data_IF_235004428499
#
_entry.id   IF_235004428499
#
_cell.length_a   1.000
_cell.length_b   1.000
_cell.length_c   1.000
_cell.angle_alpha   90.00
_cell.angle_beta   90.00
_cell.angle_gamma   90.00
#
_symmetry.space_group_name_H-M   'P 1'
#
loop_
_entity.id
_entity.type
_entity.pdbx_description
1 polymer ?
#
# COMPACT_ATOMS: atom_id res chain seq x y z
N UNK A 1 69.14 -27.28 2.09
CA UNK A 1 69.82 -25.89 3.47
C UNK A 1 68.56 -25.32 3.90
N UNK A 2 68.62 -25.48 4.87
CA UNK A 2 67.61 -24.94 6.32
C UNK A 2 68.52 -23.70 6.52
N UNK A 3 68.12 -22.35 6.96
CA UNK A 3 68.66 -21.40 6.99
C UNK A 3 68.55 -20.94 8.74
N UNK A 4 69.28 -20.88 10.10
CA UNK A 4 69.00 -21.12 11.14
C UNK A 4 68.53 -19.88 11.58
N UNK A 5 67.04 -19.83 12.18
CA UNK A 5 66.22 -18.81 12.67
C UNK A 5 67.15 -18.19 14.38
N UNK A 6 67.45 -16.64 14.16
CA UNK A 6 67.78 -16.04 15.11
C UNK A 6 67.29 -16.15 16.43
N UNK A 7 68.16 -15.76 17.67
CA UNK A 7 67.63 -16.06 19.07
C UNK A 7 66.78 -15.17 19.19
N UNK A 8 65.16 -15.78 19.31
CA UNK A 8 63.96 -14.68 20.09
C UNK A 8 64.18 -14.37 21.35
N UNK A 9 64.68 -12.91 21.51
CA UNK A 9 64.95 -12.11 23.09
C UNK A 9 63.15 -12.08 23.54
N UNK A 10 63.22 -13.08 24.63
CA UNK A 10 62.00 -13.50 25.26
C UNK A 10 61.95 -12.11 26.83
N UNK A 11 61.15 -10.64 25.99
CA UNK A 11 60.64 -9.85 26.81
C UNK A 11 60.13 -10.23 27.88
N UNK A 12 60.53 -10.06 29.42
CA UNK A 12 59.76 -9.90 30.69
C UNK A 12 58.14 -9.40 30.36
N UNK A 13 57.51 -9.85 30.38
CA UNK A 13 56.12 -9.12 30.93
C UNK A 13 55.99 -8.22 31.43
N UNK A 14 55.13 -7.34 31.38
CA UNK A 14 55.06 -5.68 32.55
C UNK A 14 53.79 -6.79 33.36
N UNK A 15 53.99 -6.11 34.53
CA UNK A 15 52.79 -6.37 35.21
C UNK A 15 51.31 -5.88 35.23
N UNK A 16 51.63 -4.66 34.36
CA UNK A 16 50.71 -3.38 33.96
C UNK A 16 49.71 -4.19 33.20
N UNK A 17 50.29 -4.74 32.31
CA UNK A 17 49.72 -5.16 30.63
C UNK A 17 49.53 -6.88 31.21
N UNK A 18 49.37 -7.26 31.78
CA UNK A 18 48.63 -8.58 32.49
C UNK A 18 47.25 -8.41 33.49
N UNK A 19 47.75 -7.10 34.01
CA UNK A 19 46.32 -6.75 35.05
C UNK A 19 45.23 -6.52 33.74
N UNK A 20 45.72 -5.65 33.25
CA UNK A 20 44.77 -4.81 31.67
C UNK A 20 44.02 -6.33 31.35
N UNK A 21 45.09 -7.06 30.83
CA UNK A 21 44.08 -8.33 30.13
C UNK A 21 43.48 -8.95 30.77
N UNK A 22 43.49 -9.14 32.48
CA UNK A 22 42.76 -9.85 33.61
C UNK A 22 41.57 -9.11 33.36
N UNK A 23 41.76 -8.13 33.58
CA UNK A 23 40.77 -7.22 33.70
C UNK A 23 39.09 -7.29 32.51
N UNK A 24 40.47 -6.99 31.12
CA UNK A 24 39.02 -7.31 29.63
C UNK A 24 38.70 -8.86 30.06
N UNK A 25 38.95 -9.32 29.96
CA UNK A 25 38.62 -11.32 29.92
C UNK A 25 37.45 -11.53 30.94
N UNK A 26 37.33 -10.93 32.29
CA UNK A 26 36.41 -10.53 33.00
C UNK A 26 35.43 -9.85 32.82
N UNK A 27 35.45 -8.51 32.21
CA UNK A 27 34.49 -7.91 31.79
C UNK A 27 33.79 -9.05 31.00
N UNK A 28 34.16 -9.52 29.70
CA UNK A 28 33.83 -10.18 28.34
C UNK A 28 33.17 -11.88 28.88
N UNK A 29 33.59 -12.42 30.19
CA UNK A 29 32.83 -13.10 30.82
C UNK A 29 31.63 -12.72 31.27
N UNK A 30 32.08 -11.54 32.41
CA UNK A 30 31.27 -11.43 32.84
C UNK A 30 29.57 -10.64 31.99
N UNK A 31 29.78 -10.33 30.68
CA UNK A 31 28.91 -10.20 29.61
C UNK A 31 28.66 -11.49 29.02
N UNK A 32 29.11 -12.56 29.14
CA UNK A 32 28.09 -13.89 28.44
C UNK A 32 27.93 -14.17 29.79
N UNK A 33 27.58 -13.90 31.23
CA UNK A 33 27.37 -14.82 32.31
C UNK A 33 26.03 -14.16 32.74
N UNK A 34 25.73 -12.70 32.78
CA UNK A 34 24.59 -12.15 33.16
C UNK A 34 23.74 -12.38 31.79
N UNK A 35 22.23 -12.12 32.82
CA UNK A 35 21.04 -12.23 32.26
C UNK A 35 20.56 -10.85 31.17
N UNK A 36 20.97 -10.66 30.61
CA UNK A 36 20.40 -9.11 30.01
C UNK A 36 19.29 -9.25 29.48
N UNK A 37 18.33 -8.81 30.09
CA UNK A 37 16.63 -8.61 29.85
C UNK A 37 16.43 -8.62 28.60
N UNK A 38 15.77 -9.98 27.62
CA UNK A 38 14.89 -9.83 26.71
C UNK A 38 15.04 -8.68 25.70
N UNK A 39 16.37 -8.59 25.10
CA UNK A 39 16.53 -8.36 23.47
C UNK A 39 16.37 -9.32 23.22
N UNK A 40 14.82 -10.21 21.83
CA UNK A 40 15.05 -11.19 21.06
C UNK A 40 15.67 -10.96 19.65
N UNK A 41 16.96 -10.83 19.56
CA UNK A 41 17.61 -11.38 18.46
C UNK A 41 16.81 -12.60 17.70
N UNK A 42 16.00 -12.23 17.39
CA UNK A 42 15.60 -13.09 16.16
C UNK A 42 16.54 -14.38 15.53
N UNK A 43 16.74 -14.98 15.84
CA UNK A 43 18.07 -16.25 14.92
C UNK A 43 16.62 -16.82 14.04
N UNK A 44 17.61 -16.18 12.63
CA UNK A 44 16.38 -16.42 11.55
C UNK A 44 16.45 -18.02 11.36
N UNK A 45 15.35 -18.06 12.03
CA UNK A 45 14.72 -19.84 11.87
C UNK A 45 14.03 -19.63 10.46
N UNK A 46 14.38 -19.68 9.59
CA UNK A 46 13.64 -19.91 7.95
C UNK A 46 12.36 -20.26 8.01
N UNK A 47 11.58 -19.96 8.70
CA UNK A 47 10.35 -20.11 8.96
C UNK A 47 9.82 -20.48 7.08
N UNK A 48 9.34 -21.96 7.11
CA UNK A 48 8.80 -22.31 5.64
C UNK A 48 8.15 -20.81 5.10
N UNK A 49 8.93 -20.18 4.00
CA UNK A 49 7.77 -19.53 3.50
C UNK A 49 6.24 -20.30 3.02
N UNK A 50 5.32 -18.80 3.43
CA UNK A 50 4.02 -19.19 3.55
C UNK A 50 3.72 -19.55 1.89
N UNK A 51 3.07 -20.52 1.37
CA UNK A 51 2.71 -21.02 0.23
C UNK A 51 2.11 -19.63 -0.73
N UNK A 52 2.47 -19.63 -1.81
CA UNK A 52 2.14 -18.53 -2.44
C UNK A 52 0.53 -18.59 -2.94
N UNK A 53 -0.32 -17.89 -2.16
CA UNK A 53 -1.38 -17.67 -2.40
C UNK A 53 -2.02 -17.04 -3.20
N UNK A 54 -1.56 -15.91 -3.93
CA UNK A 54 -2.05 -15.18 -4.68
C UNK A 54 -1.22 -14.34 -5.93
N UNK A 55 -1.25 -14.18 -7.35
CA UNK A 55 -0.64 -14.08 -8.56
C UNK A 55 0.77 -12.89 -8.21
N UNK A 56 0.60 -12.00 -7.17
CA UNK A 56 2.01 -11.74 -6.87
C UNK A 56 2.41 -11.41 -5.50
N UNK A 57 2.77 -13.39 -5.39
CA UNK A 57 3.37 -13.32 -4.45
C UNK A 57 4.81 -13.85 -4.53
N UNK A 58 5.91 -13.37 -3.85
CA UNK A 58 7.13 -13.20 -4.49
C UNK A 58 8.15 -14.65 -4.86
N UNK A 59 8.45 -14.49 -5.92
CA UNK A 59 8.79 -15.75 -6.94
C UNK A 59 9.65 -16.97 -5.86
N UNK A 60 10.12 -16.68 -4.68
CA UNK A 60 10.85 -17.52 -3.20
C UNK A 60 9.89 -18.59 -2.66
N UNK A 61 8.90 -18.01 -2.81
CA UNK A 61 7.60 -18.75 -2.20
C UNK A 61 7.11 -20.37 -2.97
N UNK A 62 7.16 -21.46 -2.25
CA UNK A 62 6.43 -22.45 -2.63
C UNK A 62 4.97 -22.73 -3.20
N UNK A 63 5.22 -23.65 -4.10
CA UNK A 63 3.90 -22.99 -4.75
C UNK A 63 3.09 -24.13 -4.32
N UNK A 64 1.93 -24.45 -3.99
CA UNK A 64 0.53 -25.04 -2.88
C UNK A 64 0.01 -25.63 -3.67
N UNK A 65 -0.15 -26.66 -4.30
CA UNK A 65 -1.13 -27.54 -5.17
C UNK A 65 -2.14 -27.88 -4.84
N UNK A 66 -3.11 -27.04 -5.18
CA UNK A 66 -4.69 -26.84 -4.74
C UNK A 66 -4.84 -28.05 -5.18
N UNK A 67 -5.95 -28.89 -3.85
CA UNK A 67 -6.57 -30.17 -4.59
C UNK A 67 -7.67 -29.60 -5.38
N UNK A 68 -7.59 -30.61 -6.26
CA UNK A 68 -9.02 -30.38 -8.06
C UNK A 68 -10.32 -30.14 -6.73
N UNK A 69 -10.91 -31.03 -6.06
CA UNK A 69 -11.97 -30.82 -5.52
C UNK A 69 -12.09 -28.60 -4.58
N UNK A 70 -11.40 -28.25 -4.41
CA UNK A 70 -10.87 -27.05 -3.85
C UNK A 70 -11.26 -26.22 -5.04
N UNK A 71 -11.16 -26.54 -6.31
CA UNK A 71 -11.32 -25.20 -7.70
C UNK A 71 -12.49 -25.59 -8.03
N UNK A 72 -13.52 -24.81 -7.26
CA UNK A 72 -14.52 -24.67 -7.36
C UNK A 72 -15.06 -22.89 -8.95
N UNK A 73 -15.29 -23.87 -9.95
CA UNK A 73 -14.97 -22.85 -10.85
C UNK A 73 -15.88 -21.09 -10.32
N UNK A 74 -15.27 -19.87 -10.57
CA UNK A 74 -15.74 -18.70 -10.32
C UNK A 74 -17.44 -18.89 -10.94
N UNK A 75 -18.60 -18.44 -9.53
CA UNK A 75 -19.77 -18.16 -10.52
C UNK A 75 -20.02 -17.45 -11.36
N UNK A 76 -20.95 -18.17 -12.40
CA UNK A 76 -21.56 -17.07 -13.38
C UNK A 76 -22.91 -16.69 -12.82
N UNK A 77 -21.86 -15.40 -13.26
CA UNK A 77 -23.30 -13.52 -13.33
C UNK A 77 -23.60 -13.88 -14.26
N UNK A 78 -25.12 -13.67 -14.38
CA UNK A 78 -25.56 -12.92 -16.29
C UNK A 78 -26.30 -11.59 -15.24
N UNK A 79 -25.97 -10.62 -16.24
CA UNK A 79 -26.21 -9.35 -16.51
C UNK A 79 -27.59 -9.02 -17.67
N UNK A 80 -29.08 -9.10 -17.34
CA UNK A 80 -29.72 -8.73 -18.03
C UNK A 80 -29.54 -7.55 -18.63
N UNK A 81 -28.56 -6.94 -19.61
CA UNK A 81 -28.49 -5.07 -19.89
C UNK A 81 -30.01 -4.81 -20.41
N UNK A 82 -30.77 -5.55 -20.88
CA UNK A 82 -32.26 -4.94 -21.06
C UNK A 82 -32.92 -4.22 -19.95
N UNK A 83 -32.84 -4.91 -18.43
CA UNK A 83 -33.47 -4.29 -17.37
C UNK A 83 -32.53 -3.44 -17.01
N UNK A 84 -31.59 -2.58 -17.38
CA UNK A 84 -30.50 -1.39 -16.86
C UNK A 84 -31.18 -0.20 -17.39
N UNK A 85 -32.38 0.18 -16.67
CA UNK A 85 -33.20 1.48 -17.22
C UNK A 85 -32.28 2.24 -16.67
N UNK A 86 -32.43 3.88 -16.99
CA UNK A 86 -32.85 5.48 -17.04
C UNK A 86 -33.95 6.23 -17.11
N UNK A 87 -34.42 5.92 -15.59
CA UNK A 87 -36.08 6.57 -15.25
C UNK A 87 -36.02 7.95 -14.42
N UNK A 88 -36.81 8.28 -14.38
CA UNK A 88 -37.38 9.51 -14.17
C UNK A 88 -37.48 9.29 -12.46
N UNK A 89 -37.78 8.34 -11.91
CA UNK A 89 -37.74 7.87 -10.26
C UNK A 89 -36.70 6.59 -9.98
N UNK A 90 -35.22 6.78 -10.23
CA UNK A 90 -34.57 6.14 -9.71
C UNK A 90 -34.10 5.82 -8.73
N UNK A 91 -34.93 6.19 -7.39
CA UNK A 91 -34.64 5.69 -5.96
C UNK A 91 -36.12 4.98 -5.97
N UNK A 92 -36.86 4.98 -5.99
CA UNK A 92 -38.19 3.96 -6.36
C UNK A 92 -37.42 2.80 -6.97
N UNK A 93 -37.11 2.65 -8.22
CA UNK A 93 -36.68 1.94 -9.29
C UNK A 93 -34.88 1.32 -8.40
N UNK A 94 -34.37 1.38 -7.28
CA UNK A 94 -33.27 1.02 -6.91
C UNK A 94 -32.09 1.08 -7.77
N UNK A 95 -32.19 2.08 -8.56
CA UNK A 95 -30.95 2.52 -10.06
C UNK A 95 -29.35 2.16 -8.92
N UNK A 96 -28.56 1.84 -9.56
CA UNK A 96 -27.34 2.22 -8.56
C UNK A 96 -26.51 2.85 -9.33
N UNK A 97 -25.72 4.18 -8.85
CA UNK A 97 -25.26 5.04 -9.21
C UNK A 97 -23.63 5.26 -9.24
N UNK A 98 -22.99 5.23 -10.14
CA UNK A 98 -21.07 5.17 -10.30
C UNK A 98 -21.12 7.12 -10.38
N UNK A 99 -20.09 7.19 -9.00
CA UNK A 99 -19.61 8.42 -9.16
C UNK A 99 -17.96 8.19 -9.24
N UNK A 100 -17.56 8.67 -10.20
CA UNK A 100 -17.02 8.82 -10.59
C UNK A 100 -15.56 10.21 -10.21
N UNK A 101 -14.46 10.15 -9.63
CA UNK A 101 -13.77 11.04 -9.24
C UNK A 101 -11.82 11.36 -9.40
N UNK A 102 -11.37 11.53 -10.47
CA UNK A 102 -9.78 12.15 -10.89
C UNK A 102 -9.54 12.90 -9.33
N UNK A 103 -9.00 12.78 -8.37
CA UNK A 103 -8.41 13.70 -7.23
C UNK A 103 -7.08 13.73 -7.26
N UNK A 104 -6.37 14.99 -7.44
CA UNK A 104 -4.50 14.97 -6.89
C UNK A 104 -4.73 15.54 -5.84
N UNK A 105 -5.49 16.01 -5.27
CA UNK A 105 -5.56 16.75 -3.67
C UNK A 105 -6.71 16.30 -3.04
N UNK A 106 -7.10 15.70 -1.68
CA UNK A 106 -8.22 15.66 -0.76
C UNK A 106 -9.11 16.86 0.05
N UNK A 107 -9.78 16.98 -0.32
CA UNK A 107 -10.51 18.56 0.19
C UNK A 107 -11.90 17.75 1.27
N UNK A 108 -12.11 18.08 2.60
CA UNK A 108 -12.89 17.62 3.06
C UNK A 108 -14.27 17.98 3.15
N UNK A 109 -14.83 19.46 2.56
CA UNK A 109 -15.39 19.47 2.18
C UNK A 109 -16.22 18.84 0.97
N UNK A 110 -15.41 18.90 -0.21
CA UNK A 110 -16.39 17.74 -1.08
C UNK A 110 -16.49 16.00 -0.46
N UNK A 111 -15.86 15.60 0.52
CA UNK A 111 -16.26 14.52 1.62
C UNK A 111 -17.67 14.37 2.06
N UNK A 112 -17.52 15.57 2.32
CA UNK A 112 -18.93 16.15 3.92
C UNK A 112 -20.10 16.49 2.49
N UNK A 113 -19.65 16.57 1.73
CA UNK A 113 -20.50 16.83 0.54
C UNK A 113 -21.24 15.17 -0.11
N UNK A 114 -20.51 14.59 -0.14
CA UNK A 114 -20.82 13.01 -0.68
C UNK A 114 -21.75 12.47 0.73
N UNK A 115 -20.94 13.04 2.06
CA UNK A 115 -22.22 12.42 2.69
C UNK A 115 -23.61 12.75 3.22
N UNK A 116 -23.81 13.79 2.42
CA UNK A 116 -25.21 14.73 2.46
C UNK A 116 -25.92 14.36 1.39
N UNK A 117 -25.32 14.22 0.45
CA UNK A 117 -26.37 13.12 -0.82
C UNK A 117 -27.64 12.72 -0.01
N UNK A 118 -28.81 12.85 -0.55
CA UNK A 118 -30.36 12.20 0.21
C UNK A 118 -30.57 11.11 -0.62
N UNK A 119 -29.92 10.94 -1.67
CA UNK A 119 -29.60 9.90 -2.69
C UNK A 119 -29.16 8.20 -1.75
N UNK A 120 -29.69 7.29 -1.74
CA UNK A 120 -29.52 6.17 -1.01
C UNK A 120 -28.10 5.95 -1.35
N UNK A 121 -27.07 5.64 0.48
CA UNK A 121 -25.67 5.70 -0.51
C UNK A 121 -25.61 3.85 -0.47
N UNK A 122 -26.30 2.95 -0.18
CA UNK A 122 -26.44 1.81 -0.30
C UNK A 122 -26.77 1.37 -2.19
N UNK A 123 -27.03 2.51 -2.29
CA UNK A 123 -27.26 2.40 -3.92
C UNK A 123 -25.93 3.28 -5.04
N UNK A 124 -25.08 3.93 -4.07
CA UNK A 124 -23.81 4.67 -4.35
C UNK A 124 -22.41 3.94 -4.43
N UNK A 125 -21.95 3.84 -5.68
CA UNK A 125 -20.63 3.29 -5.65
C UNK A 125 -19.47 4.44 -5.82
N UNK A 126 -18.72 4.63 -5.31
CA UNK A 126 -17.82 5.68 -5.27
C UNK A 126 -15.92 4.87 -5.75
N UNK A 127 -15.99 5.59 -7.25
CA UNK A 127 -14.58 5.50 -7.68
C UNK A 127 -13.40 7.05 -7.11
N UNK A 128 -12.61 6.45 -7.08
CA UNK A 128 -11.51 7.34 -6.94
C UNK A 128 -9.96 7.14 -7.70
N UNK A 129 -9.57 7.74 -8.75
CA UNK A 129 -8.33 7.82 -9.19
C UNK A 129 -7.14 9.13 -8.93
N UNK A 130 -6.16 8.62 -7.92
CA UNK A 130 -5.31 9.24 -7.79
C UNK A 130 -3.63 9.49 -8.08
N UNK A 131 -2.89 10.44 -8.74
CA UNK A 131 -1.21 10.68 -8.97
C UNK A 131 -0.59 9.47 -7.93
N UNK A 132 0.23 9.35 -8.96
CA UNK A 132 1.37 9.22 -7.45
C UNK A 132 2.57 10.17 -7.68
N UNK A 133 1.93 10.94 -6.89
CA UNK A 133 2.83 12.55 -6.56
C UNK A 133 3.19 12.00 -5.06
N UNK A 134 3.28 13.12 -4.36
CA UNK A 134 3.80 13.90 -2.98
C UNK A 134 2.21 14.13 -2.63
N UNK A 135 1.67 15.14 -3.39
CA UNK A 135 0.09 15.49 -3.19
C UNK A 135 -0.76 14.31 -2.85
N UNK A 136 -0.39 13.63 -4.51
CA UNK A 136 -1.31 12.27 -4.56
C UNK A 136 -1.46 11.10 -3.39
N UNK A 137 -0.05 11.02 -2.82
CA UNK A 137 -0.50 10.31 -1.77
C UNK A 137 -0.57 11.07 -0.29
N UNK A 138 -0.41 12.22 -0.03
CA UNK A 138 -1.08 12.59 0.82
C UNK A 138 -2.64 12.57 1.05
N UNK A 139 -3.13 12.82 -0.48
CA UNK A 139 -4.21 12.84 -0.60
C UNK A 139 -5.24 11.53 -0.55
N UNK A 140 -3.92 10.04 -0.84
CA UNK A 140 -4.66 9.33 -0.80
C UNK A 140 -4.95 8.50 0.66
N UNK A 141 -3.60 9.10 1.89
CA UNK A 141 -3.78 8.89 3.23
C UNK A 141 -5.32 9.37 3.96
N UNK A 142 -5.31 10.87 3.98
CA UNK A 142 -6.91 11.75 4.05
C UNK A 142 -7.96 10.34 3.85
N UNK A 143 -7.90 10.36 2.49
CA UNK A 143 -9.00 9.74 1.58
C UNK A 143 -9.19 8.27 2.56
N UNK A 144 -8.61 7.89 2.77
CA UNK A 144 -8.77 6.43 3.30
C UNK A 144 -8.58 6.07 4.72
N UNK A 145 -8.46 7.64 5.48
CA UNK A 145 -9.06 7.48 7.01
C UNK A 145 -10.27 8.05 7.13
N UNK A 146 -10.56 8.95 5.91
CA UNK A 146 -12.21 9.16 6.16
C UNK A 146 -13.20 8.14 5.43
N UNK A 147 -12.83 7.39 4.92
CA UNK A 147 -13.45 5.94 4.29
C UNK A 147 -13.26 5.00 5.15
N UNK A 148 -11.90 4.86 5.93
CA UNK A 148 -12.29 4.21 7.18
C UNK A 148 -13.20 4.65 8.23
N UNK A 149 -13.03 6.13 8.57
CA UNK A 149 -14.17 6.61 9.66
C UNK A 149 -15.80 6.21 9.33
N UNK A 150 -15.84 6.16 7.91
CA UNK A 150 -17.44 6.38 7.44
C UNK A 150 -17.68 5.03 7.44
N UNK A 151 -17.24 3.65 6.74
CA UNK A 151 -17.61 3.31 6.54
C UNK A 151 -17.34 1.53 7.70
N UNK A 152 -16.35 1.78 8.30
CA UNK A 152 -15.98 0.78 10.09
C UNK A 152 -16.83 1.23 10.73
N UNK A 153 -16.32 2.94 11.16
CA UNK A 153 -17.04 3.35 12.43
C UNK A 153 -18.31 3.87 12.31
N UNK A 154 -19.18 4.34 11.15
CA UNK A 154 -20.06 5.07 11.12
C UNK A 154 -21.31 4.35 11.46
N UNK A 155 -22.25 4.80 11.24
CA UNK A 155 -23.51 4.58 10.83
C UNK A 155 -23.50 3.69 9.56
N UNK A 156 -24.69 2.36 9.15
CA UNK A 156 -24.94 1.72 8.65
C UNK A 156 -25.87 2.80 7.37
N UNK A 157 -26.19 3.77 7.73
CA UNK A 157 -27.24 4.55 6.76
C UNK A 157 -26.00 5.54 6.03
N UNK A 158 -25.04 5.91 6.52
CA UNK A 158 -24.05 6.15 5.51
C UNK A 158 -22.97 5.87 5.27
N UNK A 159 -22.77 4.22 5.08
CA UNK A 159 -22.14 3.89 4.36
C UNK A 159 -22.36 3.34 2.79
N UNK A 160 -21.45 3.63 2.09
CA UNK A 160 -21.71 3.63 0.26
C UNK A 160 -21.39 1.54 0.11
N UNK A 161 -22.27 1.40 -0.91
CA UNK A 161 -22.42 0.24 -1.30
C UNK A 161 -20.83 -0.31 -1.63
N UNK A 162 -19.85 0.43 -2.38
CA UNK A 162 -18.43 -0.22 -3.11
C UNK A 162 -17.59 1.27 -3.03
N UNK A 163 -16.62 0.85 -2.50
CA UNK A 163 -15.60 2.03 -2.60
C UNK A 163 -13.95 1.39 -3.21
N UNK A 164 -14.05 2.04 -4.28
CA UNK A 164 -12.63 1.83 -5.20
C UNK A 164 -11.56 2.67 -4.93
N UNK A 165 -10.36 2.72 -4.76
CA UNK A 165 -9.42 3.55 -4.82
C UNK A 165 -8.41 3.24 -5.71
N UNK A 166 -8.04 3.67 -7.17
CA UNK A 166 -6.91 3.67 -8.08
C UNK A 166 -6.20 4.22 -7.98
N UNK A 167 -4.93 4.05 -7.88
CA UNK A 167 -3.68 4.35 -8.36
C UNK A 167 -2.87 4.93 -9.66
N UNK A 168 -2.97 5.97 -10.34
CA UNK A 168 -2.41 6.00 -11.56
C UNK A 168 -0.92 5.57 -12.06
N UNK A 169 -0.74 4.64 -12.87
CA UNK A 169 0.16 4.23 -13.20
C UNK A 169 0.78 5.01 -14.65
N UNK A 170 0.40 5.93 -15.16
CA UNK A 170 1.52 6.99 -15.81
C UNK A 170 1.95 7.79 -15.46
N UNK A 171 3.30 8.24 -16.38
CA UNK A 171 3.55 9.71 -16.08
C UNK A 171 2.98 10.93 -15.77
N UNK A 172 3.70 11.82 -15.01
CA UNK A 172 2.68 13.11 -15.35
C UNK A 172 3.15 13.91 -16.03
N UNK A 173 2.24 14.59 -16.91
CA UNK A 173 2.11 15.20 -18.33
C UNK A 173 3.07 16.10 -17.86
N UNK A 174 3.26 17.33 -16.36
CA UNK A 174 4.07 18.24 -15.40
C UNK A 174 4.91 17.96 -14.49
N UNK A 175 5.96 18.08 -14.39
CA UNK A 175 6.34 17.97 -13.33
C UNK A 175 6.08 19.59 -12.08
N UNK A 176 6.57 19.83 -12.40
CA UNK A 176 5.91 21.53 -11.93
C UNK A 176 4.43 21.40 -11.54
N UNK A 177 3.87 22.04 -10.73
CA UNK A 177 2.48 22.43 -10.54
C UNK A 177 1.89 23.40 -9.94
N UNK A 178 3.04 24.81 -10.43
CA UNK A 178 2.79 26.35 -10.25
C UNK A 178 1.45 26.51 -11.34
N UNK A 179 0.82 26.92 -10.52
CA UNK A 179 -0.42 27.79 -11.77
C UNK A 179 -0.21 28.28 -12.53
N UNK A 180 0.84 29.28 -12.71
CA UNK A 180 1.65 30.16 -14.02
C UNK A 180 2.01 28.59 -14.96
N UNK A 181 2.33 28.02 -14.73
CA UNK A 181 2.85 26.96 -15.49
C UNK A 181 1.65 26.01 -16.52
N UNK A 182 0.45 25.71 -15.20
CA UNK A 182 -1.14 25.28 -15.98
C UNK A 182 -1.42 25.60 -16.30
N UNK A 183 -1.60 26.92 -17.02
CA UNK A 183 -2.55 27.41 -17.49
C UNK A 183 -2.03 28.05 -18.77
N UNK A 184 -0.52 27.77 -19.59
CA UNK A 184 0.27 28.18 -20.32
C UNK A 184 -0.99 26.84 -21.32
N UNK A 185 -1.02 27.23 -22.55
CA UNK A 185 -1.48 26.44 -23.65
C UNK A 185 -0.97 25.39 -24.22
N UNK A 186 -0.02 25.28 -23.90
CA UNK A 186 0.98 24.13 -24.31
C UNK A 186 1.13 23.16 -23.25
N UNK A 187 0.69 23.74 -22.26
CA UNK A 187 0.54 22.06 -21.55
C UNK A 187 -0.73 21.33 -21.39
N UNK A 188 -1.72 22.34 -21.77
CA UNK A 188 -3.15 21.96 -21.38
C UNK A 188 -3.35 20.48 -22.63
N UNK A 189 -2.66 20.60 -23.29
CA UNK A 189 -2.82 19.53 -24.70
C UNK A 189 -2.60 17.99 -23.92
N UNK A 190 -1.43 17.92 -22.87
CA UNK A 190 -0.47 17.21 -22.29
C UNK A 190 -1.34 16.84 -20.73
N UNK A 191 -2.37 17.20 -20.12
CA UNK A 191 -2.89 17.80 -19.33
C UNK A 191 -4.07 16.79 -20.00
N UNK A 192 -4.74 17.48 -20.67
CA UNK A 192 -6.17 16.50 -21.28
C UNK A 192 -6.00 15.53 -21.47
N UNK A 193 -4.57 14.68 -22.25
CA UNK A 193 -4.21 13.98 -22.69
C UNK A 193 -4.35 12.67 -21.46
N UNK A 194 -3.59 13.05 -20.34
CA UNK A 194 -3.48 12.33 -19.41
C UNK A 194 -4.51 12.54 -18.22
N UNK A 195 -5.39 12.90 -18.08
CA UNK A 195 -6.60 13.35 -17.37
C UNK A 195 -7.61 12.27 -17.95
N UNK A 196 -7.94 12.14 -19.80
CA UNK A 196 -8.28 10.84 -20.11
C UNK A 196 -8.54 10.21 -20.50
N UNK A 197 -6.52 9.66 -19.95
CA UNK A 197 -6.38 8.26 -19.93
C UNK A 197 -6.85 7.87 -18.21
N UNK A 198 -6.73 8.67 -17.28
CA UNK A 198 -7.04 8.96 -16.00
C UNK A 198 -8.32 8.11 -15.90
N UNK A 199 -9.74 8.66 -16.46
CA UNK A 199 -10.56 8.85 -16.32
C UNK A 199 -11.66 7.66 -17.31
N UNK A 200 -10.88 7.10 -18.42
CA UNK A 200 -10.81 5.75 -19.05
C UNK A 200 -10.70 5.02 -17.51
N UNK A 201 -9.37 4.97 -17.39
CA UNK A 201 -9.19 3.67 -16.78
C UNK A 201 -9.99 3.55 -15.54
N UNK A 202 -10.10 4.60 -14.76
CA UNK A 202 -11.12 4.30 -13.47
C UNK A 202 -12.45 4.52 -13.97
N UNK A 203 -13.01 4.34 -15.24
CA UNK A 203 -14.39 4.06 -15.80
C UNK A 203 -14.55 2.15 -15.63
N UNK A 204 -13.07 1.96 -16.60
CA UNK A 204 -13.14 0.57 -16.89
C UNK A 204 -12.88 -0.56 -16.19
N UNK A 205 -12.60 0.27 -14.58
CA UNK A 205 -12.43 -0.98 -13.08
C UNK A 205 -13.28 -0.62 -12.67
N UNK A 206 -13.95 0.15 -12.49
CA UNK A 206 -14.96 0.08 -11.80
C UNK A 206 -16.81 -0.14 -12.54
N UNK A 207 -16.73 -0.16 -13.50
CA UNK A 207 -17.82 -0.66 -14.27
C UNK A 207 -17.74 -2.35 -14.16
N UNK A 208 -18.22 -2.44 -13.45
CA UNK A 208 -18.89 -3.78 -13.36
C UNK A 208 -19.58 -4.48 -11.64
#
# INVERSE_FOLDING_TARGET
>A
MARPMGSVRLKKANPITLLLGAILSIFVIGFLVLPIGSSSSDSDSKKPASPAVHHLSPPTAPYRKVAEADRKPPPVVRYDLNNVTITSDPIGNRESILILTPMVRFYQEYWNNLLRLDYPHDLITLGFILPKTKEGNAATTALQEQITRTQKRGPQKDRFKSIVILRQDFEPAITSQDESERHKMQNQKGRRAVMSKARNSLLFTTLG
#
